data_IF_050933936318
#
_entry.id   IF_050933936318
#
_cell.length_a   1.000
_cell.length_b   1.000
_cell.length_c   1.000
_cell.angle_alpha   90.00
_cell.angle_beta   90.00
_cell.angle_gamma   90.00
#
_symmetry.space_group_name_H-M   'P 1'
#
loop_
_entity.id
_entity.type
_entity.pdbx_description
1 polymer ?
#
# COMPACT_ATOMS: atom_id res chain seq x y z
N UNK A 1 7.08 -19.96 -3.05
CA UNK A 1 6.41 -18.56 -3.62
C UNK A 1 5.51 -18.87 -4.65
N UNK A 2 4.18 -18.28 -4.43
CA UNK A 2 3.18 -18.65 -5.38
C UNK A 2 2.69 -17.73 -6.21
N UNK A 3 3.03 -17.91 -7.78
CA UNK A 3 3.24 -16.57 -9.01
C UNK A 3 2.23 -15.93 -8.51
N UNK A 4 0.98 -16.71 -8.73
CA UNK A 4 -0.31 -15.77 -8.32
C UNK A 4 0.10 -14.81 -7.23
N UNK A 5 0.44 -15.00 -6.10
CA UNK A 5 0.29 -14.42 -4.39
C UNK A 5 1.45 -12.52 -4.98
N UNK A 6 2.70 -13.25 -5.67
CA UNK A 6 3.66 -12.28 -6.35
C UNK A 6 3.28 -11.18 -6.93
N UNK A 7 1.89 -11.48 -7.97
CA UNK A 7 1.39 -10.88 -8.91
C UNK A 7 0.08 -9.78 -7.81
N UNK A 8 -0.11 -10.47 -7.28
CA UNK A 8 -1.13 -9.97 -6.55
C UNK A 8 -0.67 -8.79 -5.47
N UNK A 9 0.22 -9.03 -4.84
CA UNK A 9 1.40 -8.03 -3.68
C UNK A 9 1.50 -6.88 -4.97
N UNK A 10 1.84 -7.38 -5.98
CA UNK A 10 2.44 -5.76 -7.08
C UNK A 10 1.42 -5.26 -7.50
N UNK A 11 0.30 -6.21 -8.12
CA UNK A 11 -1.17 -5.47 -8.23
C UNK A 11 -1.08 -4.52 -7.45
N UNK A 12 -1.91 -4.98 -5.98
CA UNK A 12 -1.75 -4.30 -5.53
C UNK A 12 -1.46 -3.05 -5.15
N UNK A 13 -0.39 -2.70 -5.00
CA UNK A 13 0.59 -1.78 -4.86
C UNK A 13 0.45 -0.57 -6.12
N UNK A 14 0.70 -1.30 -7.09
CA UNK A 14 -0.07 -0.23 -8.23
C UNK A 14 -1.15 0.25 -8.75
N UNK A 15 -2.60 -0.37 -8.13
CA UNK A 15 -3.70 0.00 -8.30
C UNK A 15 -4.43 0.31 -6.97
N UNK A 16 -3.90 -0.07 -5.98
CA UNK A 16 -4.16 0.20 -4.27
C UNK A 16 -3.62 1.27 -3.62
N UNK A 17 -2.07 0.99 -3.51
CA UNK A 17 -1.08 2.22 -3.10
C UNK A 17 -1.41 3.37 -3.33
N UNK A 18 -2.02 3.93 -4.40
CA UNK A 18 -2.61 5.12 -4.83
C UNK A 18 -3.66 5.48 -4.77
N UNK A 19 -4.72 4.16 -4.43
CA UNK A 19 -5.91 4.86 -3.86
C UNK A 19 -6.14 5.00 -2.22
N UNK A 20 -4.73 4.82 -1.70
CA UNK A 20 -5.01 5.21 -0.21
C UNK A 20 -5.55 6.68 -0.34
N UNK A 21 -5.72 7.33 -1.18
CA UNK A 21 -6.21 8.83 -0.80
C UNK A 21 -7.49 9.21 -2.02
N UNK A 22 -7.82 8.42 -2.67
CA UNK A 22 -9.08 8.77 -3.40
C UNK A 22 -10.08 7.29 -2.87
N UNK A 23 -10.71 8.03 -1.82
CA UNK A 23 -12.54 7.56 -1.47
C UNK A 23 -12.74 6.88 -2.93
N UNK A 24 -13.42 6.29 -3.03
CA UNK A 24 -15.25 5.50 -3.47
C UNK A 24 -14.77 4.21 -4.37
N UNK A 25 -13.34 3.72 -4.39
CA UNK A 25 -13.23 2.22 -5.17
C UNK A 25 -13.62 0.97 -4.02
N UNK A 26 -14.79 0.67 -4.31
CA UNK A 26 -14.98 -0.74 -3.46
C UNK A 26 -14.34 -1.71 -4.06
N UNK A 27 -13.69 -2.49 -2.57
CA UNK A 27 -13.71 -3.89 -2.19
C UNK A 27 -13.68 -4.73 -3.93
N UNK A 28 -14.89 -4.84 -3.79
CA UNK A 28 -15.89 -5.94 -5.35
C UNK A 28 -15.61 -5.15 -6.64
N UNK A 29 -14.99 -4.46 -6.62
CA UNK A 29 -14.55 -3.22 -7.85
C UNK A 29 -13.25 -3.73 -8.18
N UNK A 30 -12.28 -3.67 -6.65
CA UNK A 30 -10.71 -3.99 -7.01
C UNK A 30 -10.62 -5.68 -7.59
N UNK A 31 -11.69 -6.62 -6.71
CA UNK A 31 -11.47 -7.67 -7.21
C UNK A 31 -11.70 -8.29 -8.24
N UNK A 32 -13.23 -7.56 -9.14
CA UNK A 32 -13.30 -7.52 -10.84
C UNK A 32 -11.99 -6.91 -11.32
N UNK A 33 -11.44 -5.91 -11.40
CA UNK A 33 -9.89 -5.52 -11.91
C UNK A 33 -8.99 -6.91 -12.05
N UNK A 34 -8.42 -7.17 -10.63
CA UNK A 34 -7.89 -8.17 -10.92
C UNK A 34 -7.86 -9.04 -11.10
N UNK A 35 -9.15 -9.69 -10.87
CA UNK A 35 -9.78 -10.77 -11.97
C UNK A 35 -9.73 -10.53 -13.32
N UNK A 36 -9.88 -9.36 -13.61
CA UNK A 36 -9.57 -9.25 -15.63
C UNK A 36 -7.46 -9.35 -15.84
N UNK A 37 -6.91 -8.71 -14.79
CA UNK A 37 -5.34 -8.48 -15.04
C UNK A 37 -5.08 -10.09 -14.40
N UNK A 38 -5.31 -10.80 -13.63
CA UNK A 38 -4.86 -12.31 -13.42
C UNK A 38 -5.31 -12.72 -14.76
N UNK A 39 -6.20 -13.12 -15.33
CA UNK A 39 -6.98 -13.57 -16.43
C UNK A 39 -5.66 -12.93 -17.65
N UNK A 40 -5.74 -11.91 -18.37
CA UNK A 40 -4.64 -11.55 -19.09
C UNK A 40 -3.40 -12.10 -18.79
N UNK A 41 -2.67 -12.24 -17.23
CA UNK A 41 -1.32 -12.56 -17.04
C UNK A 41 -1.51 -14.26 -17.36
N UNK A 42 -2.30 -14.74 -17.43
CA UNK A 42 -2.36 -16.26 -17.80
C UNK A 42 -2.73 -17.03 -15.98
N UNK A 43 -3.11 -16.01 -15.11
CA UNK A 43 -3.58 -16.86 -13.76
C UNK A 43 -4.96 -16.91 -13.59
N UNK A 44 -5.31 -18.24 -14.37
CA UNK A 44 -6.73 -18.85 -14.34
C UNK A 44 -7.98 -18.82 -13.03
N UNK A 45 -8.84 -18.49 -13.18
CA UNK A 45 -9.57 -18.22 -11.84
C UNK A 45 -9.51 -18.90 -10.51
N UNK A 46 -8.96 -20.91 -11.24
CA UNK A 46 -9.17 -21.95 -10.32
C UNK A 46 -7.43 -21.87 -9.53
N UNK A 47 -6.48 -21.02 -9.84
CA UNK A 47 -4.96 -20.89 -9.49
C UNK A 47 -5.59 -20.07 -8.90
N UNK A 48 -6.07 -18.98 -8.44
CA UNK A 48 -6.55 -17.67 -7.75
C UNK A 48 -6.89 -18.21 -6.68
N UNK A 49 -8.41 -19.12 -6.85
CA UNK A 49 -9.31 -19.26 -6.07
C UNK A 49 -8.34 -20.50 -4.94
N UNK A 50 -7.15 -21.15 -5.63
CA UNK A 50 -6.74 -22.15 -4.76
C UNK A 50 -5.35 -21.21 -3.98
N UNK A 51 -4.87 -20.08 -4.63
CA UNK A 51 -3.73 -19.66 -4.23
C UNK A 51 -4.20 -18.12 -2.88
N UNK A 52 -5.14 -17.79 -3.61
CA UNK A 52 -5.51 -16.80 -2.54
C UNK A 52 -6.82 -16.85 -1.93
N UNK A 53 -7.68 -17.76 -2.32
CA UNK A 53 -9.05 -17.77 -1.42
C UNK A 53 -9.87 -16.71 -2.37
N UNK A 54 -10.48 -16.48 -1.15
CA UNK A 54 -11.20 -15.22 -1.34
C UNK A 54 -10.59 -13.77 -2.08
N UNK A 55 -10.62 -13.60 -3.39
CA UNK A 55 -10.48 -12.03 -3.55
C UNK A 55 -10.35 -11.06 -3.22
N UNK A 56 -11.79 -11.03 -2.49
CA UNK A 56 -12.36 -9.50 -1.69
C UNK A 56 -11.61 -9.64 -0.02
N UNK A 57 -11.21 -10.61 0.39
CA UNK A 57 -10.81 -10.73 1.44
C UNK A 57 -9.33 -10.73 1.70
N UNK A 58 -8.60 -11.45 0.61
CA UNK A 58 -6.87 -11.17 0.45
C UNK A 58 -6.69 -9.64 0.20
N UNK A 59 -7.89 -8.91 -0.63
CA UNK A 59 -7.65 -7.37 -0.90
C UNK A 59 -8.09 -7.16 0.56
N UNK A 60 -8.78 -7.18 1.04
CA UNK A 60 -9.59 -6.83 2.43
C UNK A 60 -7.96 -6.47 3.56
N UNK A 61 -7.95 -8.12 3.44
CA UNK A 61 -6.30 -8.28 4.54
C UNK A 61 -5.09 -6.75 4.04
N UNK A 62 -4.93 -7.48 2.51
CA UNK A 62 -3.87 -6.48 2.41
C UNK A 62 -4.00 -5.06 2.31
N UNK A 63 -5.09 -4.40 2.38
CA UNK A 63 -5.33 -3.15 2.60
C UNK A 63 -5.28 -2.81 4.05
N UNK A 64 -5.60 -3.87 5.11
CA UNK A 64 -5.59 -3.94 6.42
C UNK A 64 -4.19 -3.85 6.89
N UNK A 65 -3.53 -4.90 6.42
CA UNK A 65 -1.90 -4.45 6.47
C UNK A 65 -1.07 -3.54 5.95
N UNK A 66 -1.57 -3.61 5.24
CA UNK A 66 -0.81 -1.87 4.20
C UNK A 66 -1.32 -0.51 5.42
N UNK A 67 -2.36 -0.40 5.27
CA UNK A 67 -2.55 0.91 7.10
C UNK A 67 -1.97 0.00 8.14
N UNK A 68 -2.02 -1.08 8.43
CA UNK A 68 -1.42 -1.23 9.44
C UNK A 68 0.04 -1.35 9.27
N UNK A 69 0.74 -1.53 8.55
CA UNK A 69 2.06 -1.52 8.24
C UNK A 69 2.40 0.25 8.00
N UNK A 70 1.82 0.84 7.92
CA UNK A 70 2.22 2.46 8.37
C UNK A 70 2.22 2.66 9.84
N UNK A 71 1.58 1.41 10.85
CA UNK A 71 1.46 1.71 12.07
C UNK A 71 2.30 0.21 12.77
N UNK A 72 2.76 -0.42 11.89
CA UNK A 72 3.43 -1.42 12.43
C UNK A 72 5.25 -1.70 12.29
N UNK A 73 5.68 -0.38 11.59
CA UNK A 73 6.97 -0.20 11.64
C UNK A 73 7.08 1.40 12.74
N UNK A 74 6.67 0.87 13.97
CA UNK A 74 6.80 1.73 15.13
C UNK A 74 7.91 1.18 16.21
N UNK A 75 9.02 0.89 15.82
CA UNK A 75 9.87 0.09 16.29
C UNK A 75 11.43 1.04 15.44
N UNK A 76 11.21 1.91 14.79
CA UNK A 76 12.52 3.00 13.91
C UNK A 76 12.18 4.32 13.35
N UNK A 77 12.11 5.10 14.15
CA UNK A 77 12.13 6.66 14.27
C UNK A 77 10.61 7.21 14.15
N UNK A 78 10.61 8.01 15.34
CA UNK A 78 9.58 9.18 14.94
C UNK A 78 10.13 10.26 14.79
N UNK A 79 10.09 11.20 13.87
CA UNK A 79 9.82 12.68 13.20
C UNK A 79 11.04 12.91 12.80
N UNK A 80 10.92 13.12 11.15
CA UNK A 80 11.46 13.41 10.26
C UNK A 80 10.70 15.41 10.22
N UNK A 81 9.84 14.87 10.16
CA UNK A 81 9.08 16.46 9.74
C UNK A 81 8.78 17.74 10.36
N UNK A 82 9.22 17.27 12.44
CA UNK A 82 9.44 18.05 13.03
C UNK A 82 11.08 18.46 12.81
N UNK A 83 11.96 17.94 12.73
CA UNK A 83 12.99 17.96 12.67
C UNK A 83 13.63 19.12 11.72
N UNK A 84 12.42 18.86 10.15
CA UNK A 84 13.03 20.08 8.86
C UNK A 84 12.30 21.60 9.52
N UNK A 85 11.28 21.14 10.20
CA UNK A 85 10.60 22.50 10.62
C UNK A 85 11.33 23.42 11.85
N UNK A 86 12.35 23.04 12.52
CA UNK A 86 13.20 23.54 13.19
C UNK A 86 14.09 23.86 13.00
N UNK A 87 14.57 23.43 11.85
CA UNK A 87 16.26 23.58 10.90
C UNK A 87 16.19 25.03 9.97
N UNK A 88 14.56 25.84 9.56
CA UNK A 88 14.14 26.89 9.24
C UNK A 88 13.91 28.17 9.60
N UNK A 89 13.79 27.87 11.30
CA UNK A 89 13.55 29.19 11.94
C UNK A 89 14.43 29.73 12.87
N UNK A 90 15.35 30.46 12.24
CA UNK A 90 16.27 31.01 12.96
C UNK A 90 17.60 30.56 13.55
N UNK A 91 18.99 31.07 12.75
CA UNK A 91 20.02 32.08 13.12
C UNK A 91 21.43 32.30 12.38
N UNK A 92 20.46 33.20 11.21
CA UNK A 92 21.58 34.01 11.03
C UNK A 92 21.29 35.65 11.46
N UNK A 93 21.01 36.23 12.43
CA UNK A 93 20.95 37.33 12.92
C UNK A 93 22.18 37.55 14.40
N UNK A 94 23.09 38.16 13.81
CA UNK A 94 23.78 38.80 14.79
C UNK A 94 24.96 38.23 15.10
N UNK A 95 26.38 38.47 14.76
CA UNK A 95 27.13 38.82 15.65
C UNK A 95 27.56 40.66 15.74
N UNK A 96 27.10 41.42 16.47
CA UNK A 96 27.83 42.82 17.10
C UNK A 96 29.30 42.83 17.29
N UNK A 97 29.37 43.95 17.50
CA UNK A 97 29.12 45.30 18.09
C UNK A 97 29.26 46.52 17.31
#
# INVERSE_FOLDING_TARGET
>A
MNATKEFFESWLQENVGTLAGQEEVSFAVLAQQFEQDAEAAGYGREVREDELGNIEDAIEQALKKARTGVHGDAAGEPSDVAALMDALEVEDAKSGP
#
